data_IF_129164070098
#
_entry.id   IF_129164070098
#
_cell.length_a   1.000
_cell.length_b   1.000
_cell.length_c   1.000
_cell.angle_alpha   90.00
_cell.angle_beta   90.00
_cell.angle_gamma   90.00
#
_symmetry.space_group_name_H-M   'P 1'
#
loop_
_entity.id
_entity.type
_entity.pdbx_description
1 polymer ?
#
# COMPACT_ATOMS: atom_id res chain seq x y z
N UNK A 1 -11.38 -10.61 21.37
CA UNK A 1 -10.31 -10.13 20.09
C UNK A 1 -10.79 -9.18 19.44
N UNK A 2 -9.90 -7.88 19.30
CA UNK A 2 -10.17 -6.75 18.28
C UNK A 2 -9.20 -6.79 17.03
N UNK A 3 -10.21 -6.72 15.65
CA UNK A 3 -9.41 -6.22 14.48
C UNK A 3 -9.26 -5.11 13.99
N UNK A 4 -8.45 -4.21 14.26
CA UNK A 4 -8.50 -2.86 13.94
C UNK A 4 -7.31 -2.75 12.40
N UNK A 5 -7.76 -1.95 11.09
CA UNK A 5 -7.40 -1.64 9.82
C UNK A 5 -6.66 -0.14 9.61
N UNK A 6 -5.41 -0.50 9.61
CA UNK A 6 -4.55 0.99 9.09
C UNK A 6 -4.02 0.48 7.69
N UNK A 7 -4.38 2.27 7.16
CA UNK A 7 -3.88 2.17 5.77
C UNK A 7 -2.50 2.95 5.83
N UNK A 8 -1.70 2.83 4.88
CA UNK A 8 -0.27 3.53 4.60
C UNK A 8 -0.50 4.72 3.83
N UNK A 9 -0.58 5.71 3.93
CA UNK A 9 -0.38 6.65 2.44
C UNK A 9 0.99 6.36 1.86
N UNK A 10 0.82 6.06 0.55
CA UNK A 10 2.08 6.49 -0.43
C UNK A 10 3.33 5.13 -0.17
N UNK A 11 2.77 4.05 0.34
CA UNK A 11 3.70 2.76 0.84
C UNK A 11 4.72 2.92 -0.17
N UNK A 12 5.06 3.00 -1.14
CA UNK A 12 6.18 2.59 -1.80
C UNK A 12 7.16 3.87 -1.96
N UNK A 13 6.60 5.02 -1.95
CA UNK A 13 7.47 6.43 -1.43
C UNK A 13 8.55 6.87 -0.21
N UNK A 14 8.17 5.84 1.08
CA UNK A 14 8.50 5.25 2.07
C UNK A 14 10.01 4.72 1.68
N UNK A 15 10.30 3.69 0.96
CA UNK A 15 11.33 2.76 0.59
C UNK A 15 12.02 4.01 -0.06
N UNK A 16 13.30 3.35 0.48
CA UNK A 16 14.51 3.90 -0.26
C UNK A 16 15.18 3.66 -1.17
N UNK A 17 15.87 3.81 -2.31
CA UNK A 17 16.15 3.44 -3.43
C UNK A 17 17.65 3.21 -2.91
N UNK A 18 18.63 2.22 -2.97
CA UNK A 18 19.89 1.87 -2.40
C UNK A 18 20.95 2.18 -3.78
N UNK A 19 19.94 2.45 -5.11
CA UNK A 19 20.59 2.06 -6.41
C UNK A 19 20.58 3.68 -7.04
N UNK A 20 21.37 3.91 -8.58
CA UNK A 20 20.94 5.16 -9.02
C UNK A 20 20.23 4.58 -10.05
N UNK A 21 18.89 4.83 -10.07
CA UNK A 21 17.88 4.98 -10.74
C UNK A 21 17.71 6.54 -11.55
N UNK A 22 17.57 6.21 -12.98
CA UNK A 22 17.03 7.19 -13.64
C UNK A 22 16.07 6.81 -14.66
N UNK A 23 15.30 8.04 -15.50
CA UNK A 23 13.84 7.21 -15.68
C UNK A 23 13.56 8.58 -16.88
N UNK A 24 13.40 8.60 -18.09
CA UNK A 24 12.85 9.36 -18.98
C UNK A 24 11.91 10.14 -18.80
N UNK A 25 11.75 11.79 -18.64
CA UNK A 25 10.75 12.43 -18.41
C UNK A 25 9.66 11.81 -18.98
N UNK A 26 8.56 11.34 -18.00
CA UNK A 26 7.10 11.60 -18.17
C UNK A 26 6.62 11.76 -19.30
N UNK A 27 5.82 11.48 -20.26
CA UNK A 27 4.90 11.77 -21.50
C UNK A 27 3.71 13.61 -20.78
N UNK A 28 4.51 14.52 -21.58
CA UNK A 28 3.57 15.68 -21.17
C UNK A 28 4.34 16.44 -19.69
N UNK A 29 5.11 15.96 -19.59
CA UNK A 29 5.53 16.43 -18.39
C UNK A 29 6.44 17.69 -18.67
N UNK A 30 6.80 18.41 -19.67
CA UNK A 30 6.87 19.72 -20.28
C UNK A 30 5.84 20.51 -19.92
N UNK A 31 4.58 20.00 -20.60
CA UNK A 31 2.93 20.76 -20.30
C UNK A 31 3.02 21.16 -19.44
N UNK A 32 2.94 20.15 -17.96
CA UNK A 32 2.59 19.81 -16.77
C UNK A 32 3.28 21.79 -16.11
N UNK A 33 5.09 21.51 -16.44
CA UNK A 33 6.08 22.43 -16.06
C UNK A 33 5.41 23.32 -16.85
N UNK A 34 5.08 23.97 -17.98
CA UNK A 34 4.10 25.27 -18.38
C UNK A 34 3.25 25.71 -17.63
N UNK A 35 2.19 24.39 -17.17
CA UNK A 35 0.78 25.03 -16.97
C UNK A 35 1.57 25.24 -15.16
N UNK A 36 2.42 24.96 -14.85
CA UNK A 36 2.72 25.24 -13.42
C UNK A 36 3.54 26.81 -13.88
N UNK A 37 4.31 26.91 -14.88
CA UNK A 37 4.89 28.26 -14.68
C UNK A 37 3.85 29.51 -14.99
N UNK A 38 2.58 28.93 -15.18
CA UNK A 38 1.48 30.05 -16.15
C UNK A 38 0.77 30.21 -14.59
N UNK A 39 0.14 29.37 -14.57
CA UNK A 39 -0.66 29.52 -13.67
C UNK A 39 -0.68 29.47 -11.64
N UNK A 40 1.05 29.11 -11.46
CA UNK A 40 1.17 28.28 -10.09
C UNK A 40 1.47 29.43 -8.77
N UNK A 41 0.45 29.60 -8.10
CA UNK A 41 0.33 30.83 -7.04
C UNK A 41 1.68 30.98 -6.37
N UNK A 42 2.56 29.62 -5.69
CA UNK A 42 3.46 29.98 -5.13
C UNK A 42 4.68 30.26 -6.20
N UNK A 43 5.39 31.43 -5.51
CA UNK A 43 6.54 31.78 -6.00
C UNK A 43 7.62 30.98 -6.25
N UNK A 44 8.02 29.99 -5.85
CA UNK A 44 9.32 29.61 -5.22
C UNK A 44 9.16 27.39 -6.21
N UNK A 45 7.60 27.48 -6.25
CA UNK A 45 7.24 26.85 -7.23
C UNK A 45 7.38 26.96 -8.63
N UNK A 46 7.14 27.85 -9.09
CA UNK A 46 6.94 28.59 -9.88
C UNK A 46 8.18 29.24 -10.76
N UNK A 47 9.68 29.07 -9.88
CA UNK A 47 11.08 29.30 -10.20
C UNK A 47 11.44 27.96 -10.33
N UNK A 48 11.21 26.91 -9.39
CA UNK A 48 11.65 26.16 -9.62
C UNK A 48 11.29 25.02 -11.36
N UNK A 49 9.87 25.31 -11.29
CA UNK A 49 9.40 24.75 -12.83
C UNK A 49 9.66 25.54 -14.06
N UNK A 50 9.90 26.54 -13.76
CA UNK A 50 11.06 27.44 -15.03
C UNK A 50 12.10 26.72 -15.09
N UNK A 51 13.20 26.91 -13.88
CA UNK A 51 14.49 26.12 -14.25
C UNK A 51 14.38 24.45 -14.89
N UNK A 52 13.95 23.95 -14.11
CA UNK A 52 13.41 22.27 -14.79
C UNK A 52 13.06 22.06 -16.72
N UNK A 53 12.14 23.34 -17.06
CA UNK A 53 11.79 23.65 -18.10
C UNK A 53 12.55 24.05 -19.00
N UNK A 54 13.66 24.95 -18.41
CA UNK A 54 14.30 25.28 -19.24
C UNK A 54 15.80 23.97 -19.37
N UNK A 55 15.89 23.10 -18.27
CA UNK A 55 16.90 22.12 -18.30
C UNK A 55 16.08 20.71 -19.26
N UNK A 56 15.08 21.19 -18.86
CA UNK A 56 14.52 20.01 -20.12
C UNK A 56 14.68 20.36 -22.01
N UNK A 57 14.49 21.75 -21.79
CA UNK A 57 14.76 22.06 -23.39
C UNK A 57 16.15 22.21 -23.94
N UNK A 58 16.80 22.10 -23.02
CA UNK A 58 18.57 22.10 -23.15
C UNK A 58 19.05 20.67 -24.10
N UNK A 59 18.09 19.76 -23.94
CA UNK A 59 18.46 18.38 -24.09
C UNK A 59 18.98 17.16 -23.04
N UNK A 60 18.79 15.94 -23.30
CA UNK A 60 19.98 14.65 -22.93
C UNK A 60 19.08 14.66 -21.58
N UNK A 61 18.52 15.41 -20.76
CA UNK A 61 18.22 15.24 -19.27
C UNK A 61 17.29 14.32 -19.25
N UNK A 62 17.56 12.80 -17.80
CA UNK A 62 16.92 12.05 -17.16
C UNK A 62 16.95 12.83 -16.10
N UNK A 63 15.36 11.78 -15.49
CA UNK A 63 15.37 12.08 -13.74
C UNK A 63 15.71 11.14 -13.26
N UNK A 64 16.52 11.77 -12.38
CA UNK A 64 16.72 10.46 -11.66
C UNK A 64 15.63 10.51 -10.11
N UNK A 65 15.60 9.02 -9.87
CA UNK A 65 14.93 8.70 -8.85
C UNK A 65 15.55 9.03 -7.43
N UNK A 66 15.27 9.42 -6.29
CA UNK A 66 15.25 10.15 -4.83
C UNK A 66 14.58 8.84 -4.02
N UNK A 67 13.44 7.93 -4.39
CA UNK A 67 12.74 7.40 -3.57
C UNK A 67 11.88 6.21 -4.37
N UNK A 68 11.86 5.05 -3.87
CA UNK A 68 11.07 4.01 -4.34
C UNK A 68 9.28 4.75 -4.90
N UNK A 69 9.48 4.29 -6.50
CA UNK A 69 8.10 4.42 -7.23
C UNK A 69 7.52 3.24 -7.37
N UNK A 70 6.14 3.04 -7.64
CA UNK A 70 5.41 2.46 -8.11
C UNK A 70 5.61 2.37 -9.46
N UNK A 71 5.94 0.41 -10.03
CA UNK A 71 6.34 0.06 -11.05
C UNK A 71 7.44 -0.36 -11.32
N UNK A 72 8.36 0.27 -10.37
CA UNK A 72 9.54 -0.56 -9.98
C UNK A 72 9.87 -1.65 -9.56
N UNK A 73 10.70 -2.44 -9.75
CA UNK A 73 10.63 -4.27 -10.11
C UNK A 73 10.57 -4.24 -8.23
N UNK A 74 11.79 -3.34 -7.60
CA UNK A 74 12.27 -3.27 -6.23
C UNK A 74 11.02 -2.54 -5.53
N UNK A 75 10.14 -1.97 -6.04
CA UNK A 75 9.43 -1.45 -4.78
C UNK A 75 9.36 -1.49 -4.02
N UNK A 76 8.28 -2.51 -3.81
CA UNK A 76 7.61 -3.56 -2.60
C UNK A 76 8.40 -3.91 -2.26
N UNK A 77 9.91 -4.81 -1.93
CA UNK A 77 11.16 -5.25 -1.26
C UNK A 77 10.98 -3.65 -0.38
N UNK A 78 11.80 -3.12 -1.29
CA UNK A 78 11.75 -1.62 -0.45
C UNK A 78 10.94 -1.17 0.72
N UNK A 79 10.18 -0.60 0.29
CA UNK A 79 8.93 -0.48 0.85
C UNK A 79 9.16 -1.56 2.21
N UNK A 80 8.79 -3.04 2.17
CA UNK A 80 8.32 -4.20 3.15
C UNK A 80 9.65 -3.67 3.84
N UNK A 81 10.88 -4.06 3.42
CA UNK A 81 12.23 -3.47 4.42
C UNK A 81 12.00 -3.01 5.17
N UNK A 82 11.40 -1.51 4.93
CA UNK A 82 11.04 -0.38 5.74
C UNK A 82 10.03 -0.43 6.76
N UNK A 83 8.96 -1.59 6.34
CA UNK A 83 7.87 -1.20 7.22
C UNK A 83 8.25 -2.42 8.22
N UNK A 84 8.70 -3.73 7.66
CA UNK A 84 9.35 -4.91 8.54
C UNK A 84 9.82 -4.35 9.44
N UNK A 85 11.31 -3.16 9.36
CA UNK A 85 12.33 -2.68 10.61
C UNK A 85 11.22 -1.74 11.25
N UNK A 86 10.53 -1.11 10.75
CA UNK A 86 9.68 0.09 11.62
C UNK A 86 8.50 -1.14 12.86
N UNK A 87 8.18 -2.18 12.19
CA UNK A 87 7.41 -2.92 12.97
C UNK A 87 8.41 -3.98 13.98
N UNK A 88 9.62 -4.09 13.28
CA UNK A 88 10.80 -4.28 14.48
C UNK A 88 10.96 -4.15 15.78
N UNK A 89 10.77 -2.31 15.81
CA UNK A 89 10.97 -1.47 16.47
C UNK A 89 10.10 -1.68 17.83
N UNK A 90 8.96 -2.13 17.77
CA UNK A 90 8.01 -2.48 18.78
C UNK A 90 8.52 -3.91 19.63
N UNK A 91 9.13 -4.82 18.70
CA UNK A 91 9.56 -6.20 19.37
C UNK A 91 8.54 -7.31 19.09
N UNK A 92 7.89 -6.36 17.34
CA UNK A 92 6.98 -7.69 16.90
C UNK A 92 8.38 -8.10 16.19
N UNK A 93 8.34 -9.62 15.73
CA UNK A 93 8.92 -10.95 15.51
C UNK A 93 7.94 -11.04 13.94
N UNK A 94 8.51 -11.50 12.75
CA UNK A 94 7.59 -11.96 11.76
C UNK A 94 7.24 -13.61 11.63
N UNK A 95 6.38 -14.34 12.02
CA UNK A 95 6.33 -15.69 11.81
C UNK A 95 7.13 -16.66 10.74
N UNK A 96 7.40 -17.50 10.98
CA UNK A 96 8.51 -18.79 10.04
C UNK A 96 7.37 -19.05 9.14
N UNK A 97 6.04 -18.99 8.74
CA UNK A 97 5.21 -19.75 7.89
C UNK A 97 5.20 -18.27 7.07
N UNK A 98 5.11 -16.98 7.36
CA UNK A 98 4.72 -15.90 6.73
C UNK A 98 5.32 -14.87 6.97
N UNK A 99 6.46 -14.18 6.10
CA UNK A 99 6.84 -12.83 6.65
C UNK A 99 6.33 -11.61 6.91
N UNK A 100 5.22 -11.31 6.06
CA UNK A 100 3.81 -10.91 6.09
C UNK A 100 3.03 -10.58 7.56
N UNK A 101 3.51 -11.80 8.48
CA UNK A 101 2.35 -12.21 9.64
C UNK A 101 3.55 -12.14 10.71
N UNK A 102 3.21 -10.68 11.73
CA UNK A 102 3.97 -10.81 12.61
C UNK A 102 3.18 -11.57 13.77
N UNK A 103 4.30 -11.32 15.13
CA UNK A 103 3.87 -11.86 16.52
C UNK A 103 4.13 -10.62 17.51
N UNK A 104 3.72 -9.98 18.12
CA UNK A 104 3.86 -9.25 19.17
C UNK A 104 3.60 -9.68 20.76
N UNK A 105 4.08 -9.66 21.44
CA UNK A 105 3.52 -10.27 23.30
C UNK A 105 3.43 -11.37 22.98
N UNK A 106 3.18 -11.82 24.09
CA UNK A 106 2.93 -13.10 24.50
C UNK A 106 1.49 -13.38 25.56
N UNK A 107 0.24 -14.53 25.93
CA UNK A 107 -0.28 -14.90 26.69
C UNK A 107 -1.56 -13.79 26.27
N UNK A 108 -2.18 -12.67 27.63
CA UNK A 108 -3.27 -12.06 27.50
C UNK A 108 -2.68 -10.58 26.17
N UNK A 109 -1.63 -10.48 26.33
CA UNK A 109 -1.24 -9.46 25.37
C UNK A 109 -0.78 -9.77 23.51
N UNK A 110 -0.70 -11.43 23.70
CA UNK A 110 -0.67 -11.76 22.08
C UNK A 110 -1.35 -11.08 21.20
N UNK A 111 -0.44 -10.37 20.10
CA UNK A 111 -1.09 -9.01 19.28
C UNK A 111 -0.54 -9.83 17.86
N UNK A 112 -1.36 -9.98 17.18
CA UNK A 112 -0.85 -9.83 15.65
C UNK A 112 -0.95 -9.25 14.10
N UNK A 113 -0.61 -9.18 13.53
CA UNK A 113 -0.02 -8.03 12.74
C UNK A 113 0.11 -8.80 11.38
N UNK A 114 -0.92 -8.54 10.51
CA UNK A 114 -1.25 -8.85 9.08
C UNK A 114 -0.64 -7.73 8.02
N UNK A 115 0.24 -8.14 7.00
CA UNK A 115 0.81 -7.10 6.07
C UNK A 115 0.14 -7.45 4.60
N UNK A 116 -0.74 -6.13 4.07
CA UNK A 116 -0.68 -6.42 2.76
C UNK A 116 -0.55 -5.12 2.24
N UNK A 117 0.44 -5.15 1.41
CA UNK A 117 0.99 -3.83 1.13
C UNK A 117 0.70 -2.64 1.49
N UNK A 118 -0.28 -2.32 1.30
CA UNK A 118 -0.58 -0.26 2.37
C UNK A 118 -1.16 -0.73 3.28
N UNK A 119 -2.31 -2.34 3.11
CA UNK A 119 -3.29 -2.89 4.45
C UNK A 119 -2.14 -3.47 5.36
N UNK A 120 -2.57 -2.44 6.74
CA UNK A 120 -2.49 -3.81 8.02
C UNK A 120 -3.45 -3.39 8.71
N UNK A 121 -3.87 -4.77 9.17
CA UNK A 121 -4.50 -5.39 10.26
C UNK A 121 -3.73 -5.96 11.34
N UNK A 122 -4.40 -5.22 12.64
CA UNK A 122 -3.88 -4.92 13.93
C UNK A 122 -4.98 -6.37 14.50
N UNK A 123 -5.12 -7.51 15.07
CA UNK A 123 -5.80 -8.12 16.18
C UNK A 123 -5.26 -8.23 17.25
N UNK A 124 -5.96 -7.67 18.43
CA UNK A 124 -5.24 -8.17 19.82
C UNK A 124 -6.19 -7.92 21.15
N UNK A 125 -6.52 -8.42 21.57
CA UNK A 125 -7.29 -8.50 23.28
C UNK A 125 -6.93 -7.43 23.81
N UNK A 126 -5.74 -7.01 23.62
CA UNK A 126 -5.01 -6.07 24.31
C UNK A 126 -5.64 -4.40 23.62
N UNK A 127 -6.60 -3.52 23.76
CA UNK A 127 -5.84 -2.11 22.77
C UNK A 127 -5.02 -1.55 23.15
N UNK A 128 -4.17 -1.09 24.41
CA UNK A 128 -3.04 -0.50 24.46
C UNK A 128 -1.77 -1.47 23.72
N UNK A 129 -2.27 -2.54 22.93
CA UNK A 129 -1.00 -2.78 21.98
C UNK A 129 -1.47 -2.83 21.05
N UNK A 130 -2.52 -2.50 20.10
CA UNK A 130 -3.12 -1.71 19.47
C UNK A 130 -2.40 -0.75 19.49
N UNK A 131 -2.69 0.35 20.06
CA UNK A 131 -2.15 1.45 20.44
C UNK A 131 -0.59 2.09 20.38
N UNK A 132 0.03 0.74 20.98
CA UNK A 132 1.53 0.94 20.23
C UNK A 132 2.12 0.64 18.66
N UNK A 133 1.17 -0.53 18.92
CA UNK A 133 1.48 -0.49 17.14
C UNK A 133 1.37 0.23 16.34
N UNK A 134 -0.23 1.27 16.12
CA UNK A 134 -0.31 2.90 15.62
C UNK A 134 0.37 3.82 15.87
N UNK A 135 0.99 3.68 17.10
CA UNK A 135 1.87 5.45 17.78
C UNK A 135 3.21 4.64 17.00
N UNK A 136 3.47 3.44 16.55
CA UNK A 136 4.66 3.27 16.08
C UNK A 136 4.78 3.40 14.65
N UNK A 137 3.65 3.23 14.30
CA UNK A 137 3.15 3.22 12.54
C UNK A 137 3.45 5.01 12.21
N UNK A 138 2.48 5.36 12.90
CA UNK A 138 2.16 6.87 12.97
C UNK A 138 3.28 7.77 12.85
N UNK A 139 4.25 7.78 13.80
CA UNK A 139 5.76 8.16 13.59
C UNK A 139 6.50 8.01 12.75
N UNK A 140 6.58 6.86 12.16
CA UNK A 140 7.40 6.97 10.87
C UNK A 140 6.28 7.37 9.68
N UNK A 141 5.03 7.12 9.11
CA UNK A 141 4.58 7.19 8.03
C UNK A 141 3.27 8.24 8.17
N UNK A 142 2.54 8.19 7.27
CA UNK A 142 1.24 9.10 7.21
C UNK A 142 0.53 7.23 7.31
N UNK A 143 -0.09 7.78 8.76
CA UNK A 143 -1.05 6.90 8.50
C UNK A 143 -3.11 6.96 8.95
N UNK A 144 -3.11 5.95 7.91
CA UNK A 144 -4.95 6.67 8.04
C UNK A 144 -5.54 5.39 9.06
N UNK A 145 -6.16 5.80 9.98
CA UNK A 145 -7.28 4.75 10.77
C UNK A 145 -8.15 4.47 10.49
N UNK A 146 -8.74 3.64 10.07
CA UNK A 146 -9.98 2.71 9.48
C UNK A 146 -10.76 2.67 10.44
N UNK A 147 -10.12 1.98 11.43
CA UNK A 147 -11.25 1.78 12.60
C UNK A 147 -11.10 0.16 12.75
N UNK A 148 -12.14 -0.23 13.64
CA UNK A 148 -12.51 -1.68 12.98
C UNK A 148 -12.63 -2.48 12.32
N UNK A 149 -12.09 -3.43 11.46
CA UNK A 149 -12.05 -3.72 10.05
C UNK A 149 -13.45 -4.66 9.64
N UNK A 150 -13.73 -3.53 8.36
CA UNK A 150 -15.04 -4.43 8.21
C UNK A 150 -15.15 -5.25 6.92
N UNK A 151 -13.89 -4.78 5.89
CA UNK A 151 -13.93 -4.92 4.58
C UNK A 151 -12.04 -4.89 4.67
N UNK A 152 -11.55 -6.26 4.17
CA UNK A 152 -10.18 -5.99 3.72
C UNK A 152 -9.83 -7.13 2.55
N UNK A 153 -9.33 -6.83 1.27
CA UNK A 153 -9.02 -7.47 0.05
C UNK A 153 -10.24 -8.42 -0.14
N UNK A 154 -11.47 -8.06 -0.28
CA UNK A 154 -12.72 -8.37 -0.49
C UNK A 154 -13.07 -9.52 0.54
N UNK A 155 -12.79 -9.69 1.94
CA UNK A 155 -13.14 -10.56 2.66
C UNK A 155 -14.21 -9.37 3.59
N UNK A 156 -15.37 -9.64 3.91
CA UNK A 156 -15.90 -9.32 4.77
C UNK A 156 -16.14 -9.68 6.31
N UNK A 157 -15.75 -8.73 7.64
CA UNK A 157 -15.78 -9.04 8.58
C UNK A 157 -16.78 -8.49 9.12
N UNK A 158 -17.63 -9.12 10.39
CA UNK A 158 -18.60 -8.93 11.25
C UNK A 158 -18.17 -9.05 12.48
N UNK A 159 -17.71 -7.90 13.62
CA UNK A 159 -16.98 -8.21 14.58
C UNK A 159 -17.97 -7.75 16.11
N UNK A 160 -18.30 -8.67 16.68
CA UNK A 160 -19.48 -8.66 18.11
C UNK A 160 -18.94 -9.58 18.79
N UNK A 161 -19.04 -9.07 20.14
CA UNK A 161 -19.34 -9.44 21.61
C UNK A 161 -18.05 -10.59 21.94
N UNK A 162 -16.84 -10.11 21.24
CA UNK A 162 -15.73 -10.48 21.07
C UNK A 162 -15.21 -11.49 20.04
N UNK A 163 -16.17 -11.97 19.27
CA UNK A 163 -15.89 -13.03 18.11
C UNK A 163 -16.08 -12.19 16.78
N UNK A 164 -15.40 -12.47 15.45
CA UNK A 164 -14.80 -12.38 14.69
C UNK A 164 -15.26 -13.28 13.71
N UNK A 165 -16.41 -13.10 12.64
CA UNK A 165 -16.62 -13.90 11.31
C UNK A 165 -16.54 -13.26 10.31
N UNK A 166 -15.71 -13.96 9.67
CA UNK A 166 -15.54 -13.61 7.81
C UNK A 166 -16.21 -13.96 7.24
N UNK A 167 -16.49 -13.52 6.12
CA UNK A 167 -17.47 -14.38 4.65
C UNK A 167 -17.09 -13.00 3.48
N UNK A 168 -17.22 -13.61 2.54
CA UNK A 168 -17.49 -12.48 1.02
C UNK A 168 -18.62 -13.38 0.49
N UNK A 169 -19.52 -12.76 1.12
CA UNK A 169 -21.07 -12.96 0.43
C UNK A 169 -21.01 -11.52 -0.57
N UNK A 170 -20.50 -10.42 -0.55
CA UNK A 170 -20.19 -9.87 -1.59
C UNK A 170 -19.90 -10.42 -3.19
N UNK A 171 -19.12 -11.32 -3.34
CA UNK A 171 -18.84 -12.26 -4.64
C UNK A 171 -19.66 -12.91 -4.85
N UNK A 172 -20.53 -13.67 -4.40
CA UNK A 172 -21.85 -13.91 -4.69
C UNK A 172 -23.19 -13.51 -4.92
N UNK A 173 -23.17 -11.92 -4.22
CA UNK A 173 -24.12 -10.79 -4.80
C UNK A 173 -24.01 -10.95 -6.54
N UNK A 174 -22.62 -10.22 -6.36
CA UNK A 174 -22.04 -9.90 -7.77
C UNK A 174 -22.62 -11.08 -8.85
N UNK A 175 -22.26 -12.26 -9.05
CA UNK A 175 -22.54 -13.42 -9.75
C UNK A 175 -24.00 -13.65 -9.92
N UNK A 176 -24.39 -13.28 -8.89
CA UNK A 176 -26.37 -13.81 -9.24
C UNK A 176 -26.92 -12.45 -9.74
N UNK A 177 -26.84 -11.24 -9.49
CA UNK A 177 -26.94 -10.37 -10.27
C UNK A 177 -27.04 -10.18 -12.26
N UNK A 178 -25.76 -11.15 -12.34
CA UNK A 178 -25.96 -11.36 -14.05
C UNK A 178 -26.46 -12.81 -14.37
N UNK A 179 -27.28 -13.58 -13.88
CA UNK A 179 -28.24 -14.34 -14.40
C UNK A 179 -29.58 -14.11 -14.65
N UNK A 180 -30.12 -12.92 -15.00
CA UNK A 180 -31.17 -12.75 -14.83
C UNK A 180 -30.86 -11.71 -16.62
N UNK A 181 -29.70 -11.45 -17.20
CA UNK A 181 -30.10 -10.26 -18.46
C UNK A 181 -29.78 -11.01 -19.46
N UNK A 182 -30.43 -11.95 -20.19
CA UNK A 182 -30.44 -11.93 -21.49
C UNK A 182 -30.40 -11.01 -22.98
N UNK A 183 -29.30 -9.86 -22.59
CA UNK A 183 -28.97 -9.39 -23.24
C UNK A 183 -27.97 -8.58 -23.50
N UNK A 184 -26.67 -9.24 -23.37
CA UNK A 184 -25.57 -8.94 -24.05
C UNK A 184 -24.31 -9.26 -23.98
N UNK A 185 -24.60 -9.85 -25.75
CA UNK A 185 -23.15 -10.62 -26.19
C UNK A 185 -22.07 -9.35 -26.30
N UNK A 186 -21.15 -10.26 -26.07
CA UNK A 186 -19.59 -9.84 -26.15
C UNK A 186 -18.94 -8.67 -25.08
N UNK A 187 -18.80 -9.26 -24.06
CA UNK A 187 -17.46 -8.91 -23.46
C UNK A 187 -17.09 -10.51 -23.02
N UNK A 188 -16.31 -11.62 -23.65
CA UNK A 188 -16.40 -12.31 -22.88
C UNK A 188 -14.34 -12.00 -21.93
N UNK A 189 -15.07 -12.10 -20.99
CA UNK A 189 -13.66 -11.98 -19.46
C UNK A 189 -13.18 -13.62 -19.36
N UNK A 190 -12.45 -13.88 -20.57
CA UNK A 190 -11.65 -15.48 -20.29
C UNK A 190 -10.53 -14.48 -19.44
N UNK A 191 -10.93 -15.61 -18.12
CA UNK A 191 -9.56 -15.65 -17.29
C UNK A 191 -8.44 -16.12 -17.94
N UNK A 192 -7.60 -15.10 -18.32
CA UNK A 192 -5.69 -15.75 -18.34
C UNK A 192 -5.65 -16.29 -16.36
N UNK A 193 -5.69 -17.17 -15.82
CA UNK A 193 -5.16 -18.03 -14.95
C UNK A 193 -3.86 -18.29 -15.79
N UNK A 194 -2.88 -17.03 -15.50
CA UNK A 194 -1.26 -17.95 -15.67
C UNK A 194 -1.14 -18.60 -14.79
N UNK A 195 -1.21 -19.82 -14.28
CA UNK A 195 -0.26 -20.57 -13.86
C UNK A 195 1.19 -20.11 -13.30
N UNK A 196 1.52 -19.63 -12.23
CA UNK A 196 2.75 -19.29 -11.83
C UNK A 196 3.64 -20.09 -10.79
N UNK A 197 3.67 -21.42 -11.18
CA UNK A 197 4.47 -22.03 -10.21
C UNK A 197 5.60 -21.64 -9.63
N UNK A 198 4.98 -21.38 -8.19
CA UNK A 198 5.88 -21.34 -7.23
C UNK A 198 7.00 -22.24 -7.25
N UNK A 199 8.29 -21.97 -7.51
CA UNK A 199 9.60 -22.15 -7.25
C UNK A 199 9.59 -22.16 -5.99
N UNK A 200 10.24 -22.36 -4.91
CA UNK A 200 10.54 -22.75 -3.70
C UNK A 200 12.23 -22.65 -4.18
N UNK A 201 12.78 -21.63 -3.30
CA UNK A 201 14.24 -21.26 -2.98
C UNK A 201 14.15 -20.56 -1.45
#
# INVERSE_FOLDING_TARGET
MRIQQFDVTTAYLNGEIEEEIFMEPPKNFEQILQQITRRGSNSTIRSRAKQMLQQLRSGDKVCRLKKSLYGLKQAGRNWYEKLSSTLKETGAVPTSSDPCFFRLGSGEDITFIAVYVDDILVASRNRNMISKVKNCLSSRFDLKSLGDVKSCLGVEFDQRDGQVTMHQRGYINVGSIHSNDTRLEGKCWTSKFHESRFVSV
#
